data_IF_655029624534
#
_entry.id   IF_655029624534
#
_cell.length_a   1.000
_cell.length_b   1.000
_cell.length_c   1.000
_cell.angle_alpha   90.00
_cell.angle_beta   90.00
_cell.angle_gamma   90.00
#
_symmetry.space_group_name_H-M   'P 1'
#
loop_
_entity.id
_entity.type
_entity.pdbx_description
1 polymer ?
#
# COMPACT_ATOMS: atom_id res chain seq x y z
N UNK A 1 3.59 15.79 0.26
CA UNK A 1 3.16 14.18 0.60
C UNK A 1 4.54 13.46 0.68
N UNK A 2 4.09 12.48 1.66
CA UNK A 2 5.01 11.34 1.61
C UNK A 2 5.39 10.44 0.69
N UNK A 3 6.92 10.53 0.55
CA UNK A 3 7.10 9.56 -0.96
C UNK A 3 8.08 8.18 0.02
N UNK A 4 7.39 7.05 -1.02
CA UNK A 4 8.05 6.12 -0.31
C UNK A 4 8.71 5.27 -1.07
N UNK A 5 9.22 4.41 -0.72
CA UNK A 5 9.82 3.23 -2.54
C UNK A 5 9.71 1.55 -2.04
N UNK A 6 9.72 1.20 -3.24
CA UNK A 6 9.34 -0.30 -3.47
C UNK A 6 11.01 -0.61 -2.82
N UNK A 7 10.60 -1.95 -1.84
CA UNK A 7 11.60 -2.55 -2.01
C UNK A 7 11.24 -4.23 -1.77
N UNK A 8 12.14 -5.49 -2.50
CA UNK A 8 12.12 -6.26 -2.07
C UNK A 8 12.49 -7.17 -0.69
N UNK A 9 11.65 -8.50 -0.28
CA UNK A 9 12.01 -8.92 0.81
C UNK A 9 12.92 -10.16 0.38
N UNK A 10 13.74 -10.40 1.24
CA UNK A 10 14.31 -11.89 1.46
C UNK A 10 13.57 -12.92 0.61
N UNK A 11 12.17 -12.91 0.64
CA UNK A 11 11.44 -14.07 -0.02
C UNK A 11 11.27 -13.23 -1.37
N UNK A 12 11.55 -12.46 -2.22
CA UNK A 12 11.44 -12.35 -3.06
C UNK A 12 9.97 -11.50 -3.09
N UNK A 13 9.47 -11.16 -1.99
CA UNK A 13 8.57 -10.35 -1.75
C UNK A 13 8.45 -8.86 -2.08
N UNK A 14 7.76 -8.31 -2.84
CA UNK A 14 7.67 -6.98 -3.01
C UNK A 14 6.86 -5.94 -2.09
N UNK A 15 7.39 -4.97 -0.84
CA UNK A 15 6.75 -4.29 -0.14
C UNK A 15 7.13 -2.84 -0.44
N UNK A 16 6.42 -1.66 0.39
CA UNK A 16 6.29 -0.64 0.47
C UNK A 16 5.77 -0.11 1.74
N UNK A 17 6.59 0.42 2.51
CA UNK A 17 5.88 1.65 3.16
C UNK A 17 5.10 2.04 3.83
N UNK A 18 3.75 2.04 4.17
CA UNK A 18 2.43 3.05 4.34
C UNK A 18 2.89 4.57 5.07
N UNK A 19 2.97 5.57 4.64
CA UNK A 19 3.19 6.59 6.06
C UNK A 19 2.20 6.30 7.06
N UNK A 20 3.27 6.68 8.28
CA UNK A 20 2.01 6.99 9.70
C UNK A 20 0.85 7.19 9.70
N UNK A 21 0.92 8.96 9.52
CA UNK A 21 -0.48 9.43 9.24
C UNK A 21 -1.23 9.23 8.57
N UNK A 22 -0.70 8.51 6.96
CA UNK A 22 -1.87 7.75 6.20
C UNK A 22 -2.62 6.53 6.76
N UNK A 23 -1.93 5.65 7.75
CA UNK A 23 -2.38 4.43 8.15
C UNK A 23 -2.97 4.95 9.19
N UNK A 24 -2.82 5.75 9.84
CA UNK A 24 -3.64 6.19 11.37
C UNK A 24 -5.00 6.65 10.69
N UNK A 25 -4.83 8.07 9.83
CA UNK A 25 -6.04 8.24 9.07
C UNK A 25 -6.85 7.72 8.55
N UNK A 26 -6.92 6.54 8.05
CA UNK A 26 -7.68 5.38 7.15
C UNK A 26 -7.96 4.37 8.28
N UNK A 27 -7.15 3.77 9.24
CA UNK A 27 -6.94 2.63 10.24
C UNK A 27 -6.98 1.81 9.40
N UNK A 28 -5.58 1.73 8.88
CA UNK A 28 -5.17 0.59 8.02
C UNK A 28 -4.65 -0.53 8.32
N UNK A 29 -4.42 -0.78 9.63
CA UNK A 29 -3.69 -1.54 10.92
C UNK A 29 -4.43 -2.84 10.57
N UNK A 30 -4.01 -3.92 10.07
CA UNK A 30 -4.87 -5.10 10.24
C UNK A 30 -6.28 -5.10 9.10
N UNK A 31 -6.40 -4.62 7.99
CA UNK A 31 -7.28 -4.50 7.19
C UNK A 31 -6.90 -4.72 5.46
N UNK A 32 -7.57 -5.47 4.56
CA UNK A 32 -7.23 -6.40 3.80
C UNK A 32 -6.93 -4.78 2.47
N UNK A 33 -6.07 -4.90 1.84
CA UNK A 33 -6.30 -4.24 0.50
C UNK A 33 -5.75 -5.00 -0.77
N UNK A 34 -6.92 -4.50 -1.51
CA UNK A 34 -6.83 -4.56 -2.78
C UNK A 34 -5.75 -4.10 -3.85
N UNK A 35 -5.36 -4.22 -4.70
CA UNK A 35 -4.58 -3.32 -5.43
C UNK A 35 -4.96 -3.78 -7.44
N UNK A 36 -4.52 -2.52 -8.16
CA UNK A 36 -5.01 -2.66 -9.00
C UNK A 36 -4.11 -1.71 -9.85
N UNK A 37 -3.83 -2.24 -11.56
CA UNK A 37 -3.80 -0.88 -12.02
C UNK A 37 -4.76 -0.03 -12.68
N UNK A 38 -4.19 0.86 -12.29
CA UNK A 38 -5.16 2.30 -13.09
C UNK A 38 -4.47 2.86 -14.06
N UNK A 39 -3.48 3.04 -14.66
CA UNK A 39 -2.63 3.26 -15.56
C UNK A 39 -1.47 3.29 -15.30
N UNK A 40 -0.57 3.56 -16.67
CA UNK A 40 0.90 2.97 -16.80
C UNK A 40 1.78 3.21 -15.50
N UNK A 41 1.31 4.64 -14.50
CA UNK A 41 2.21 5.29 -13.65
C UNK A 41 1.44 5.68 -12.40
N UNK A 42 -0.07 4.94 -12.44
CA UNK A 42 -1.14 4.94 -11.27
C UNK A 42 -1.52 3.37 -10.77
N UNK A 43 -1.09 3.40 -9.91
CA UNK A 43 -2.33 2.30 -8.68
C UNK A 43 -3.24 2.69 -8.37
N UNK A 44 -4.10 1.64 -8.18
CA UNK A 44 -5.24 2.18 -7.29
C UNK A 44 -4.92 0.98 -5.96
N UNK A 45 -6.00 1.58 -4.96
CA UNK A 45 -5.44 0.33 -3.81
C UNK A 45 -6.39 1.05 -3.23
N UNK A 46 -7.39 -0.23 -2.91
CA UNK A 46 -8.57 -0.04 -2.05
C UNK A 46 -8.71 -0.75 -0.46
N UNK A 47 -9.36 -0.39 0.30
CA UNK A 47 -9.57 -1.39 1.49
C UNK A 47 -10.61 -2.09 1.39
N UNK A 48 -10.93 -3.22 1.68
CA UNK A 48 -11.86 -4.58 1.15
C UNK A 48 -12.23 -5.44 2.82
N UNK A 49 -13.27 -5.15 3.03
CA UNK A 49 -13.93 -5.88 3.85
C UNK A 49 -13.46 -7.27 3.53
N UNK A 50 -13.35 -8.75 4.70
CA UNK A 50 -13.31 -9.79 4.17
C UNK A 50 -14.86 -10.55 3.67
#
# INVERSE_FOLDING_TARGET
>A
MAKTRVSQGANGQYKVTVPKGLAEAMDLDGKRLEWKVKSGSSLEVTVVDE
#
